data_IF_677368736904
#
_entry.id   IF_677368736904
#
_cell.length_a   1.000
_cell.length_b   1.000
_cell.length_c   1.000
_cell.angle_alpha   90.00
_cell.angle_beta   90.00
_cell.angle_gamma   90.00
#
_symmetry.space_group_name_H-M   'P 1'
#
loop_
_entity.id
_entity.type
_entity.pdbx_description
1 polymer ?
#
# COMPACT_ATOMS: atom_id res chain seq x y z
N UNK A 1 14.61 2.90 26.61
CA UNK A 1 14.03 1.62 26.62
C UNK A 1 15.05 0.65 25.69
N UNK A 2 15.56 -0.25 25.19
CA UNK A 2 16.70 -0.39 24.26
C UNK A 2 15.14 -1.82 23.63
N UNK A 3 14.97 -1.22 22.45
CA UNK A 3 13.68 -2.46 22.21
C UNK A 3 14.85 -3.37 21.10
N UNK A 4 15.63 -4.22 22.05
CA UNK A 4 16.19 -5.15 21.02
C UNK A 4 15.08 -6.44 20.70
N UNK A 5 14.36 -6.44 19.44
CA UNK A 5 13.06 -6.87 19.05
C UNK A 5 14.23 -8.17 18.82
N UNK A 6 13.52 -9.21 19.15
CA UNK A 6 14.02 -10.78 18.39
C UNK A 6 13.75 -10.86 17.19
N UNK A 7 15.00 -10.15 16.04
CA UNK A 7 15.40 -10.56 14.77
C UNK A 7 15.04 -12.17 14.80
N UNK A 8 14.15 -13.11 14.61
CA UNK A 8 14.48 -14.38 14.69
C UNK A 8 13.42 -15.08 12.99
N UNK A 9 14.24 -16.07 12.45
CA UNK A 9 13.88 -16.63 11.30
C UNK A 9 12.80 -16.71 11.14
N UNK A 10 11.92 -16.90 12.24
CA UNK A 10 10.51 -17.66 12.29
C UNK A 10 9.48 -16.25 12.44
N UNK A 11 9.97 -15.11 11.83
CA UNK A 11 9.09 -13.69 12.54
C UNK A 11 9.30 -12.93 11.14
N UNK A 12 10.46 -12.73 10.38
CA UNK A 12 10.78 -12.01 9.12
C UNK A 12 11.11 -13.33 8.11
N UNK A 13 10.96 -13.57 7.29
CA UNK A 13 11.46 -14.25 6.16
C UNK A 13 11.96 -13.66 4.83
N UNK A 14 13.27 -13.79 5.00
CA UNK A 14 14.27 -12.79 3.44
C UNK A 14 14.23 -13.83 2.91
N UNK A 15 13.40 -12.91 1.59
CA UNK A 15 13.15 -13.36 0.38
C UNK A 15 15.23 -14.24 -0.36
N UNK A 16 14.48 -15.37 -0.06
CA UNK A 16 15.89 -15.82 -0.83
C UNK A 16 16.87 -15.54 -1.90
N UNK A 17 16.25 -14.27 -2.51
CA UNK A 17 17.34 -13.66 -3.49
C UNK A 17 16.83 -12.42 -4.10
N UNK A 18 17.18 -12.07 -4.72
CA UNK A 18 16.53 -10.44 -5.36
C UNK A 18 15.36 -10.86 -5.84
N UNK A 19 14.38 -10.62 -5.37
CA UNK A 19 12.94 -10.98 -6.10
C UNK A 19 12.44 -9.10 -6.62
N UNK A 20 12.41 -8.99 -7.58
CA UNK A 20 11.83 -7.93 -8.32
C UNK A 20 10.31 -7.20 -7.56
N UNK A 21 10.85 -5.96 -7.24
CA UNK A 21 9.77 -5.22 -6.61
C UNK A 21 8.77 -4.74 -8.14
N UNK A 22 8.40 -4.54 -8.08
CA UNK A 22 7.02 -4.04 -9.08
C UNK A 22 7.01 -2.38 -8.21
N UNK A 23 7.55 -1.58 -8.29
CA UNK A 23 7.18 0.01 -7.82
C UNK A 23 6.68 0.87 -9.09
N UNK A 24 6.25 0.07 -9.94
CA UNK A 24 6.06 1.31 -11.30
C UNK A 24 4.38 1.52 -10.90
N UNK A 25 3.93 1.15 -9.98
CA UNK A 25 2.47 1.31 -10.07
C UNK A 25 2.20 2.02 -8.60
N UNK A 26 1.01 3.05 -7.99
CA UNK A 26 0.98 3.39 -6.85
C UNK A 26 -0.51 2.91 -6.55
N UNK A 27 -1.35 2.56 -5.57
CA UNK A 27 -3.00 2.64 -4.72
C UNK A 27 -2.61 3.52 -4.43
N UNK A 28 -3.82 4.24 -3.87
CA UNK A 28 -4.23 5.01 -2.30
C UNK A 28 -5.45 5.16 -2.23
N UNK A 29 -5.70 4.85 -1.01
CA UNK A 29 -7.06 4.69 -0.19
C UNK A 29 -7.34 5.31 0.86
N UNK A 30 -9.02 5.86 0.78
CA UNK A 30 -9.40 6.03 1.96
C UNK A 30 -9.00 5.19 3.45
N UNK A 31 -8.09 6.00 4.29
CA UNK A 31 -8.15 5.42 5.67
C UNK A 31 -9.11 4.49 6.51
N UNK A 32 -10.41 5.35 6.03
CA UNK A 32 -12.04 5.00 6.92
C UNK A 32 -12.79 5.03 5.68
N UNK A 33 -13.74 4.25 5.88
CA UNK A 33 -15.10 4.38 4.75
C UNK A 33 -15.63 5.65 4.90
N UNK A 34 -15.75 6.21 6.07
CA UNK A 34 -16.45 7.57 6.36
C UNK A 34 -15.97 8.95 5.78
N UNK A 35 -14.41 8.49 5.69
CA UNK A 35 -13.74 9.82 4.59
C UNK A 35 -13.79 9.93 3.44
N UNK A 36 -14.33 8.58 2.96
CA UNK A 36 -15.02 8.81 1.40
C UNK A 36 -16.06 8.98 1.50
N UNK A 37 -16.82 8.97 1.94
CA UNK A 37 -18.53 9.54 2.28
C UNK A 37 -18.14 11.09 2.58
N UNK A 38 -17.45 11.45 3.29
CA UNK A 38 -17.09 12.95 3.54
C UNK A 38 -17.02 13.73 1.96
N UNK A 39 -15.90 13.02 1.81
CA UNK A 39 -15.41 13.36 -0.41
C UNK A 39 -16.62 12.85 -1.11
N UNK A 40 -17.86 12.51 -0.85
CA UNK A 40 -18.81 12.59 -1.70
C UNK A 40 -18.82 10.84 -2.66
N UNK A 41 -18.20 10.10 -2.29
CA UNK A 41 -17.97 8.77 -2.73
C UNK A 41 -18.47 7.42 -1.85
N UNK A 42 -19.22 6.16 -2.24
CA UNK A 42 -19.35 5.43 -1.75
C UNK A 42 -19.07 5.17 -0.27
N UNK A 43 -19.70 4.71 0.68
CA UNK A 43 -19.32 4.04 1.79
C UNK A 43 -18.59 2.48 1.51
N UNK A 44 -18.01 2.02 0.43
CA UNK A 44 -17.57 0.65 0.28
C UNK A 44 -16.43 0.47 1.11
N UNK A 45 -16.31 -1.03 1.61
CA UNK A 45 -15.25 -1.19 2.45
C UNK A 45 -14.22 -2.00 1.56
N UNK A 46 -12.88 -1.47 1.77
CA UNK A 46 -11.63 -2.73 0.57
C UNK A 46 -10.86 -2.92 2.11
N UNK A 47 -10.36 -3.89 1.56
CA UNK A 47 -9.11 -4.83 2.75
C UNK A 47 -7.67 -4.04 2.26
N UNK A 48 -7.39 -3.00 2.16
CA UNK A 48 -6.62 -2.32 1.62
C UNK A 48 -5.55 -1.87 2.63
N UNK A 49 -5.61 -1.62 3.70
CA UNK A 49 -5.29 -0.80 5.22
C UNK A 49 -4.71 -1.89 6.21
N UNK A 50 -4.27 -2.01 7.52
CA UNK A 50 -3.87 -2.49 8.54
C UNK A 50 -4.74 -3.23 9.50
N UNK A 51 -6.51 -3.04 9.26
CA UNK A 51 -7.65 -3.39 10.07
C UNK A 51 -8.28 -4.06 9.24
N UNK A 52 -8.00 -3.98 7.19
CA UNK A 52 -8.88 -4.24 6.31
C UNK A 52 -10.04 -3.24 6.22
N UNK A 53 -10.06 -2.26 6.95
CA UNK A 53 -11.51 -1.58 6.95
C UNK A 53 -11.15 -0.25 6.08
N UNK A 54 -10.50 -0.28 5.11
CA UNK A 54 -10.33 0.92 4.21
C UNK A 54 -11.63 1.30 3.68
N UNK A 55 -11.47 2.70 3.45
CA UNK A 55 -12.36 2.54 2.16
C UNK A 55 -12.20 2.63 1.02
N UNK A 56 -13.07 3.39 -0.37
CA UNK A 56 -12.69 3.35 -1.63
C UNK A 56 -11.22 3.72 -2.05
N UNK A 57 -10.79 3.45 -3.11
CA UNK A 57 -9.25 3.89 -3.88
C UNK A 57 -9.29 5.26 -4.24
N UNK A 58 -8.74 6.00 -4.28
CA UNK A 58 -8.48 7.61 -4.56
C UNK A 58 -7.95 7.79 -5.34
N UNK A 59 -6.51 6.99 -5.84
CA UNK A 59 -6.02 7.11 -6.90
C UNK A 59 -5.48 5.62 -7.16
N UNK A 60 -5.27 5.72 -8.30
CA UNK A 60 -4.87 3.94 -9.26
C UNK A 60 -3.87 4.73 -10.60
N UNK A 61 -2.43 4.16 -10.88
CA UNK A 61 -1.69 4.44 -11.77
C UNK A 61 -1.30 3.12 -12.48
N UNK A 62 -2.03 2.24 -12.56
CA UNK A 62 -2.30 1.11 -13.40
C UNK A 62 -2.54 1.26 -15.06
N UNK A 63 -3.25 2.25 -14.59
CA UNK A 63 -3.27 3.69 -16.64
C UNK A 63 -2.07 3.98 -17.05
N UNK A 64 -1.39 3.92 -15.99
CA UNK A 64 0.01 4.97 -17.08
C UNK A 64 1.18 3.76 -17.15
N UNK A 65 1.71 3.65 -18.02
CA UNK A 65 3.09 2.90 -18.31
C UNK A 65 4.13 2.58 -17.58
N UNK A 66 4.95 1.44 -17.29
CA UNK A 66 5.60 1.10 -16.37
C UNK A 66 6.74 1.77 -15.61
N UNK A 67 7.29 3.08 -17.30
CA UNK A 67 8.12 3.56 -16.68
C UNK A 67 7.66 5.18 -16.46
N UNK A 68 6.25 5.52 -16.57
CA UNK A 68 6.15 7.20 -16.55
C UNK A 68 4.83 7.19 -15.17
N UNK A 69 5.22 6.26 -13.78
CA UNK A 69 4.71 5.96 -13.01
C UNK A 69 4.94 6.62 -12.07
N UNK A 70 4.83 7.72 -11.06
CA UNK A 70 4.96 8.60 -10.04
C UNK A 70 6.20 8.69 -9.43
N UNK A 71 6.62 7.43 -8.78
CA UNK A 71 7.46 6.72 -8.56
C UNK A 71 9.12 6.52 -9.25
N UNK A 72 9.04 7.31 -10.52
CA UNK A 72 10.13 6.50 -11.56
C UNK A 72 11.50 7.96 -10.71
N UNK A 73 11.36 8.93 -10.00
CA UNK A 73 12.30 9.81 -9.82
C UNK A 73 12.64 9.45 -8.69
N UNK A 74 12.38 8.71 -7.65
CA UNK A 74 12.54 7.69 -5.66
C UNK A 74 13.43 6.82 -6.02
N UNK A 75 13.95 6.14 -6.72
CA UNK A 75 14.88 5.21 -6.67
C UNK A 75 15.98 5.95 -6.34
#
# INVERSE_FOLDING_TARGET
MDVTGIFDDETFILNPGPVAVQTDHLGIWFADPADAVKAGCPSSVTPFNGDHNAGIQVLNTSNFPANHGPLLNLQ
#
